data_IF_036906339112
#
_entry.id   IF_036906339112
#
_cell.length_a   1.000
_cell.length_b   1.000
_cell.length_c   1.000
_cell.angle_alpha   90.00
_cell.angle_beta   90.00
_cell.angle_gamma   90.00
#
_symmetry.space_group_name_H-M   'P 1'
#
loop_
_entity.id
_entity.type
_entity.pdbx_description
1 polymer ?
#
# COMPACT_ATOMS: atom_id res chain seq x y z
N UNK A 1 -25.49 -16.06 -13.22
CA UNK A 1 -24.47 -16.19 -13.59
C UNK A 1 -23.14 -16.07 -12.04
N UNK A 2 -22.90 -17.33 -11.50
CA UNK A 2 -22.09 -17.25 -10.63
C UNK A 2 -20.60 -16.76 -11.04
N UNK A 3 -19.86 -16.04 -11.06
CA UNK A 3 -19.20 -15.59 -11.37
C UNK A 3 -17.84 -15.94 -9.87
N UNK A 4 -16.96 -16.94 -10.46
CA UNK A 4 -16.34 -18.17 -9.73
C UNK A 4 -15.34 -17.17 -8.47
N UNK A 5 -15.64 -17.51 -7.67
CA UNK A 5 -15.40 -17.18 -5.69
C UNK A 5 -14.24 -17.12 -5.47
N UNK A 6 -12.72 -17.62 -6.49
CA UNK A 6 -11.65 -18.56 -6.32
C UNK A 6 -10.40 -17.13 -6.08
N UNK A 7 -10.64 -16.24 -6.34
CA UNK A 7 -9.77 -15.06 -6.66
C UNK A 7 -9.58 -13.50 -6.00
N UNK A 8 -10.76 -13.33 -4.73
CA UNK A 8 -10.91 -12.23 -4.40
C UNK A 8 -10.02 -11.87 -3.25
N UNK A 9 -9.11 -12.73 -2.77
CA UNK A 9 -7.67 -12.77 -1.92
C UNK A 9 -6.39 -11.62 -2.24
N UNK A 10 -6.45 -11.74 -3.83
CA UNK A 10 -5.12 -11.04 -4.12
C UNK A 10 -5.29 -9.22 -4.28
N UNK A 11 -6.41 -8.57 -5.02
CA UNK A 11 -6.59 -7.66 -4.31
C UNK A 11 -6.80 -7.02 -3.17
N UNK A 12 -7.66 -7.89 -1.98
CA UNK A 12 -7.40 -7.50 -1.09
C UNK A 12 -6.06 -7.22 -0.17
N UNK A 13 -5.30 -8.17 -0.88
CA UNK A 13 -4.05 -8.53 -0.46
C UNK A 13 -3.13 -7.05 -0.88
N UNK A 14 -3.52 -6.93 -1.88
CA UNK A 14 -2.69 -5.54 -2.38
C UNK A 14 -3.40 -4.48 -2.14
N UNK A 15 -4.54 -3.76 -1.65
CA UNK A 15 -5.40 -2.91 -1.08
C UNK A 15 -4.61 -2.76 0.68
N UNK A 16 -4.37 -4.01 1.57
CA UNK A 16 -3.48 -3.99 2.60
C UNK A 16 -2.32 -3.27 2.36
N UNK A 17 -1.43 -3.54 1.21
CA UNK A 17 -0.11 -3.53 0.93
C UNK A 17 0.00 -2.03 0.71
N UNK A 18 -0.58 -1.88 -0.13
CA UNK A 18 -0.71 -0.28 -0.47
C UNK A 18 -1.33 0.34 0.90
N UNK A 19 -2.14 -0.22 1.83
CA UNK A 19 -2.29 0.92 2.64
C UNK A 19 -1.62 0.78 4.01
N UNK A 20 -0.65 -0.05 4.13
CA UNK A 20 0.47 -0.30 4.93
C UNK A 20 1.57 0.81 4.25
N UNK A 21 2.20 0.42 2.56
CA UNK A 21 2.95 1.53 2.25
C UNK A 21 2.72 3.19 2.62
N UNK A 22 1.64 3.33 2.61
CA UNK A 22 1.16 4.72 2.68
C UNK A 22 1.58 4.92 4.04
N UNK A 23 0.75 4.31 4.86
CA UNK A 23 0.99 4.33 6.53
C UNK A 23 2.15 4.69 7.09
N UNK A 24 3.26 3.60 6.32
CA UNK A 24 4.70 3.52 6.46
C UNK A 24 5.48 5.08 5.91
N UNK A 25 4.99 5.45 4.78
CA UNK A 25 5.63 6.37 4.17
C UNK A 25 5.40 7.73 4.67
N UNK A 26 4.37 7.79 5.74
CA UNK A 26 3.96 8.69 6.31
C UNK A 26 4.61 9.16 7.21
N UNK A 27 4.64 8.10 7.72
CA UNK A 27 5.77 7.65 9.46
C UNK A 27 7.42 8.09 8.95
N UNK A 28 7.60 7.41 7.66
CA UNK A 28 9.08 7.75 7.29
C UNK A 28 9.28 9.14 7.40
N UNK A 29 8.32 9.88 6.72
CA UNK A 29 8.63 11.65 6.20
C UNK A 29 8.29 11.89 7.96
N UNK A 30 7.43 11.71 8.64
CA UNK A 30 7.58 12.42 10.36
C UNK A 30 9.13 11.94 10.65
N UNK A 31 9.49 11.08 10.75
CA UNK A 31 10.71 10.90 11.23
C UNK A 31 12.19 11.24 10.66
N UNK A 32 11.88 11.89 9.35
CA UNK A 32 12.87 12.33 8.59
C UNK A 32 12.83 13.93 8.81
N UNK A 33 11.52 14.61 9.19
CA UNK A 33 11.18 16.37 9.42
C UNK A 33 11.98 16.40 10.93
N UNK A 34 11.52 15.06 11.67
CA UNK A 34 11.85 14.86 12.70
C UNK A 34 13.22 14.80 13.29
N UNK A 35 14.09 14.25 12.17
CA UNK A 35 15.33 13.97 12.70
C UNK A 35 16.15 15.31 11.82
N UNK A 36 15.96 15.95 11.03
CA UNK A 36 16.43 16.88 10.21
C UNK A 36 16.32 18.19 10.94
N UNK A 37 15.17 18.49 11.91
CA UNK A 37 15.00 19.38 13.07
C UNK A 37 16.37 19.17 14.20
N UNK A 38 16.35 17.86 14.54
CA UNK A 38 17.20 17.63 15.41
C UNK A 38 18.36 17.45 15.11
N UNK A 39 19.28 17.66 13.58
CA UNK A 39 20.47 17.72 13.38
C UNK A 39 21.04 16.25 13.11
N UNK A 40 20.32 14.79 13.16
CA UNK A 40 20.36 13.88 12.98
C UNK A 40 20.76 13.36 11.80
N UNK A 41 21.65 12.13 11.41
CA UNK A 41 21.59 11.52 10.53
C UNK A 41 20.43 10.57 9.45
N UNK A 42 19.99 11.25 8.14
CA UNK A 42 18.91 10.87 7.96
C UNK A 42 19.09 9.19 7.19
N UNK A 43 18.68 8.22 7.21
CA UNK A 43 18.90 7.13 6.20
C UNK A 43 18.00 7.28 4.93
N UNK A 44 18.62 7.82 4.02
CA UNK A 44 17.44 8.10 2.97
C UNK A 44 17.00 6.75 2.31
N UNK A 45 18.00 5.17 2.53
CA UNK A 45 17.67 4.25 1.59
C UNK A 45 16.20 3.69 2.72
N UNK A 46 15.70 4.29 3.24
CA UNK A 46 14.46 3.63 3.91
C UNK A 46 13.34 4.21 2.76
N UNK A 47 13.76 5.34 2.25
CA UNK A 47 12.53 6.05 1.48
C UNK A 47 12.25 5.11 -0.01
N UNK A 48 13.28 4.19 -0.72
CA UNK A 48 12.69 3.77 -1.91
C UNK A 48 12.14 3.02 -1.37
N UNK A 49 12.90 2.38 -0.54
CA UNK A 49 11.71 0.98 0.25
C UNK A 49 10.93 1.31 0.36
N UNK A 50 10.42 2.04 0.94
CA UNK A 50 8.59 2.42 1.41
C UNK A 50 8.11 2.74 -0.08
N UNK A 51 8.57 3.57 -1.07
CA UNK A 51 8.21 3.68 -2.48
C UNK A 51 7.82 2.53 -3.17
N UNK A 52 8.72 1.13 -2.80
CA UNK A 52 9.00 0.22 -3.97
C UNK A 52 7.41 -0.67 -2.92
N UNK A 53 7.00 -0.54 -1.91
CA UNK A 53 6.08 -1.36 -1.12
C UNK A 53 4.24 -0.20 -1.89
N UNK A 54 5.30 0.58 -1.60
CA UNK A 54 3.63 1.10 -2.49
C UNK A 54 3.36 1.11 -3.86
N UNK A 55 3.90 1.21 -4.71
CA UNK A 55 4.29 0.67 -5.84
C UNK A 55 3.80 -0.95 -6.00
N UNK A 56 4.71 -1.73 -5.63
CA UNK A 56 4.16 -3.21 -5.50
C UNK A 56 2.41 -3.44 -4.90
N UNK A 57 1.59 -2.92 -3.91
CA UNK A 57 0.22 -2.57 -3.55
C UNK A 57 -0.63 -2.06 -4.65
N UNK A 58 -0.13 -0.64 -5.66
CA UNK A 58 -0.45 -0.70 -6.73
C UNK A 58 -0.39 -1.46 -7.54
N UNK A 59 0.83 -1.88 -7.99
CA UNK A 59 1.01 -2.90 -9.28
C UNK A 59 -0.06 -4.01 -8.67
N UNK A 60 -0.31 -4.93 -7.95
CA UNK A 60 -0.89 -5.73 -7.88
C UNK A 60 -2.36 -5.73 -7.24
N UNK A 61 -3.53 -4.53 -6.88
CA UNK A 61 -4.51 -3.94 -7.29
C UNK A 61 -4.67 -3.79 -9.03
N UNK A 62 -3.28 -3.03 -9.49
CA UNK A 62 -3.97 -2.86 -11.08
C UNK A 62 -4.18 -3.95 -11.86
N UNK A 63 -2.99 -5.39 -11.90
CA UNK A 63 -3.12 -6.44 -12.52
C UNK A 63 -4.22 -7.38 -12.08
N UNK A 64 -5.30 -6.88 -10.85
CA UNK A 64 -6.24 -7.74 -10.55
C UNK A 64 -7.22 -7.39 -11.34
N UNK A 65 -7.73 -6.50 -12.06
CA UNK A 65 -8.69 -6.49 -13.01
C UNK A 65 -10.05 -5.93 -12.45
N UNK A 66 -9.99 -5.77 -10.94
CA UNK A 66 -11.24 -5.36 -10.39
C UNK A 66 -10.71 -3.58 -9.95
N UNK A 67 -11.82 -2.84 -9.62
CA UNK A 67 -11.59 -1.44 -9.52
C UNK A 67 -11.68 -1.87 -7.99
N UNK A 68 -11.21 -0.70 -7.18
CA UNK A 68 -10.78 -0.92 -5.86
C UNK A 68 -11.66 -0.80 -5.56
N UNK A 69 -12.95 0.20 -5.51
CA UNK A 69 -14.41 0.28 -4.99
C UNK A 69 -15.36 -1.12 -5.44
N UNK A 70 -15.08 -1.84 -6.11
CA UNK A 70 -16.06 -3.13 -6.49
C UNK A 70 -15.47 -3.91 -5.12
N UNK A 71 -14.33 -4.02 -5.11
CA UNK A 71 -13.54 -5.20 -4.00
C UNK A 71 -13.93 -5.30 -2.71
N UNK A 72 -14.14 -3.59 -2.27
CA UNK A 72 -14.26 -3.06 -0.91
C UNK A 72 -16.05 -3.27 -0.84
N UNK A 73 -16.65 -3.34 -1.65
CA UNK A 73 -18.06 -3.18 -1.57
C UNK A 73 -19.03 -4.52 -1.75
N UNK A 74 -17.96 -5.70 -2.45
CA UNK A 74 -18.73 -6.80 -2.66
C UNK A 74 -18.08 -8.24 -2.27
N UNK A 75 -17.86 -7.70 -0.32
CA UNK A 75 -17.08 -8.02 1.08
C UNK A 75 -18.76 -7.65 2.00
N UNK A 76 -19.23 -6.70 2.13
CA UNK A 76 -20.24 -6.51 2.75
C UNK A 76 -21.38 -6.89 2.59
N UNK A 77 -21.57 -7.17 1.26
CA UNK A 77 -22.89 -7.90 0.91
C UNK A 77 -23.18 -9.29 0.84
#
# INVERSE_FOLDING_TARGET
MAKGTGRRWIPLLGAIILWLGIAFTVLMVAVVIYNVVNGDPVSWVVFPIALGLNLLGYVLIRFSGERFGDVMNTWTG
#
